data_IF_846362317402
#
_entry.id   IF_846362317402
#
_cell.length_a   1.000
_cell.length_b   1.000
_cell.length_c   1.000
_cell.angle_alpha   90.00
_cell.angle_beta   90.00
_cell.angle_gamma   90.00
#
_symmetry.space_group_name_H-M   'P 1'
#
loop_
_entity.id
_entity.type
_entity.pdbx_description
1 polymer ?
#
# COMPACT_ATOMS: atom_id res chain seq x y z
N UNK A 1 18.08 -14.59 16.21
CA UNK A 1 19.35 -14.71 16.81
C UNK A 1 20.66 -14.50 15.82
N UNK A 2 20.79 -15.51 15.04
CA UNK A 2 21.89 -15.59 14.29
C UNK A 2 21.78 -14.31 12.71
N UNK A 3 20.59 -13.73 12.64
CA UNK A 3 20.80 -12.90 11.68
C UNK A 3 21.18 -11.21 12.30
N UNK A 4 20.59 -11.21 13.48
CA UNK A 4 21.22 -10.41 14.50
C UNK A 4 22.63 -10.15 14.83
N UNK A 5 23.41 -11.06 15.24
CA UNK A 5 24.35 -11.27 15.35
C UNK A 5 25.24 -10.66 13.76
N UNK A 6 24.70 -11.13 13.06
CA UNK A 6 25.35 -11.09 11.40
C UNK A 6 25.22 -9.31 11.18
N UNK A 7 24.42 -8.69 11.56
CA UNK A 7 23.89 -7.63 11.23
C UNK A 7 24.66 -6.64 12.45
N UNK A 8 25.20 -7.13 13.54
CA UNK A 8 25.84 -6.18 14.75
C UNK A 8 27.40 -6.23 14.13
N UNK A 9 27.82 -7.36 13.14
CA UNK A 9 29.34 -7.70 12.70
C UNK A 9 29.33 -7.11 11.60
N UNK A 10 28.33 -6.32 10.95
CA UNK A 10 28.33 -5.84 9.47
C UNK A 10 28.24 -7.08 8.34
N UNK A 11 27.71 -8.04 8.78
CA UNK A 11 27.65 -9.38 7.75
C UNK A 11 26.52 -9.05 7.04
N UNK A 12 25.94 -8.25 6.38
CA UNK A 12 24.59 -7.91 5.96
C UNK A 12 24.15 -8.92 4.84
N UNK A 13 24.83 -9.30 3.74
CA UNK A 13 24.23 -10.63 3.46
C UNK A 13 24.15 -11.91 3.98
N UNK A 14 24.76 -12.17 5.19
CA UNK A 14 24.40 -13.57 6.10
C UNK A 14 23.22 -13.16 7.07
N UNK A 15 23.36 -11.61 7.61
CA UNK A 15 22.32 -11.23 8.24
C UNK A 15 20.74 -11.13 7.50
N UNK A 16 20.77 -10.87 6.29
CA UNK A 16 19.83 -10.77 5.31
C UNK A 16 19.26 -12.42 5.20
N UNK A 17 20.36 -13.33 4.58
CA UNK A 17 19.71 -15.24 4.26
C UNK A 17 19.33 -15.60 5.68
N UNK A 18 19.82 -15.48 7.29
CA UNK A 18 19.34 -15.85 8.05
C UNK A 18 18.03 -15.10 8.70
N UNK A 19 17.94 -13.84 8.45
CA UNK A 19 16.62 -13.09 9.15
C UNK A 19 15.44 -13.96 8.09
N UNK A 20 15.76 -14.01 6.83
CA UNK A 20 14.81 -14.36 5.95
C UNK A 20 14.16 -15.73 6.07
N UNK A 21 15.25 -16.57 5.72
CA UNK A 21 15.38 -18.41 5.69
C UNK A 21 14.76 -18.25 7.37
N UNK A 22 15.17 -17.37 8.16
CA UNK A 22 14.28 -17.84 10.11
C UNK A 22 12.84 -17.25 10.13
N UNK A 23 12.43 -16.75 8.97
CA UNK A 23 10.89 -16.31 8.85
C UNK A 23 10.78 -15.00 10.08
N UNK A 24 11.77 -14.02 10.66
CA UNK A 24 12.07 -13.14 11.48
C UNK A 24 12.18 -11.80 10.88
N UNK A 25 10.95 -11.37 10.49
CA UNK A 25 10.60 -10.14 9.51
C UNK A 25 10.79 -9.09 10.02
N UNK A 26 10.54 -8.68 11.29
CA UNK A 26 11.17 -7.71 12.03
C UNK A 26 13.07 -7.34 12.21
N UNK A 27 13.88 -8.29 12.14
CA UNK A 27 15.10 -8.64 11.96
C UNK A 27 15.23 -8.26 10.13
N UNK A 28 14.58 -8.92 9.48
CA UNK A 28 14.62 -8.99 7.74
C UNK A 28 14.64 -7.18 7.61
N UNK A 29 13.66 -6.65 8.17
CA UNK A 29 13.33 -5.33 7.98
C UNK A 29 14.55 -4.10 8.14
N UNK A 30 15.23 -4.61 9.39
CA UNK A 30 16.25 -3.64 10.01
C UNK A 30 17.42 -4.31 9.39
N UNK A 31 17.60 -5.03 8.74
CA UNK A 31 18.92 -5.88 7.94
C UNK A 31 18.82 -4.92 6.50
N UNK A 32 17.37 -5.43 6.03
CA UNK A 32 17.42 -4.20 4.50
C UNK A 32 17.93 -2.75 4.58
N UNK A 33 17.66 -2.22 5.81
CA UNK A 33 18.12 -0.81 6.25
C UNK A 33 19.29 -0.20 6.36
N UNK A 34 20.00 -1.14 6.81
CA UNK A 34 21.10 -1.32 7.61
C UNK A 34 22.13 -1.47 5.53
N UNK A 35 21.79 -2.37 4.83
CA UNK A 35 22.25 -1.83 3.91
C UNK A 35 22.14 -0.93 3.04
N UNK A 36 21.32 0.21 3.45
CA UNK A 36 21.81 1.92 3.00
C UNK A 36 21.36 1.86 1.45
N UNK A 37 22.11 2.80 0.97
CA UNK A 37 21.87 2.89 -0.55
C UNK A 37 22.29 1.60 -1.64
N UNK A 38 22.65 0.37 -0.96
CA UNK A 38 23.21 -0.61 -1.51
C UNK A 38 21.87 -1.87 -2.06
N UNK A 39 21.43 -2.01 -3.06
CA UNK A 39 20.16 -3.02 -3.37
C UNK A 39 20.93 -4.25 -2.92
N UNK A 40 20.26 -4.87 -2.62
CA UNK A 40 20.40 -6.51 -2.54
C UNK A 40 19.18 -7.29 -2.78
N UNK A 41 19.14 -8.71 -3.29
CA UNK A 41 18.29 -9.18 -4.27
C UNK A 41 18.36 -10.15 -3.62
N UNK A 42 17.19 -10.28 -3.38
CA UNK A 42 16.22 -11.46 -2.55
C UNK A 42 15.49 -11.86 -3.24
N UNK A 43 15.33 -12.33 -5.17
CA UNK A 43 14.28 -12.54 -5.38
C UNK A 43 14.06 -14.61 -5.42
N UNK A 44 15.74 -14.71 -5.36
CA UNK A 44 15.47 -16.19 -5.23
C UNK A 44 14.47 -17.04 -3.58
N UNK A 45 14.77 -15.81 -2.46
CA UNK A 45 13.93 -15.72 -1.86
C UNK A 45 12.23 -15.82 -1.87
N UNK A 46 11.96 -14.66 -2.14
CA UNK A 46 10.47 -14.80 -2.48
C UNK A 46 9.94 -16.30 -3.95
N UNK A 47 10.55 -16.66 -4.17
CA UNK A 47 10.17 -18.47 -4.74
C UNK A 47 10.19 -19.09 -3.81
N UNK A 48 10.71 -19.15 -2.80
CA UNK A 48 10.67 -20.55 -1.78
C UNK A 48 9.56 -20.99 -1.74
N UNK A 49 9.33 -21.99 -1.36
CA UNK A 49 7.79 -22.34 -1.16
C UNK A 49 7.45 -22.45 0.15
N UNK A 50 8.21 -22.19 1.10
CA UNK A 50 7.88 -22.00 2.39
C UNK A 50 7.37 -20.20 2.30
N UNK A 51 6.15 -20.53 3.18
CA UNK A 51 5.66 -19.17 3.14
C UNK A 51 6.13 -17.85 4.20
N UNK A 52 6.85 -18.22 5.49
CA UNK A 52 7.05 -17.11 6.13
C UNK A 52 8.89 -16.96 5.47
N UNK A 53 9.43 -17.77 4.42
CA UNK A 53 10.73 -17.48 3.93
C UNK A 53 10.48 -16.31 2.91
N UNK A 54 9.53 -16.63 1.94
CA UNK A 54 8.61 -15.44 0.75
C UNK A 54 8.29 -14.45 1.27
N UNK A 55 7.38 -14.28 2.67
CA UNK A 55 7.12 -13.46 3.43
C UNK A 55 8.09 -12.36 3.31
N UNK A 56 9.17 -12.80 4.41
CA UNK A 56 9.99 -12.25 4.84
C UNK A 56 11.16 -11.27 4.08
N UNK A 57 11.09 -12.24 2.72
CA UNK A 57 11.93 -11.83 1.65
C UNK A 57 11.10 -10.59 0.80
N UNK A 58 9.94 -10.56 1.05
CA UNK A 58 9.01 -9.03 0.41
C UNK A 58 9.19 -7.99 1.51
N UNK A 59 9.10 -8.24 2.62
CA UNK A 59 9.45 -7.42 3.91
C UNK A 59 10.66 -6.79 3.68
N UNK A 60 11.76 -7.59 3.58
CA UNK A 60 12.89 -7.24 2.84
C UNK A 60 13.09 -6.54 1.85
N UNK A 61 12.44 -6.80 0.65
CA UNK A 61 12.30 -5.83 -0.87
C UNK A 61 11.34 -4.65 -0.19
N UNK A 62 10.77 -4.10 0.57
CA UNK A 62 9.98 -3.23 0.84
C UNK A 62 10.55 -2.34 1.13
N UNK A 63 11.39 -2.47 2.14
CA UNK A 63 11.96 -1.61 3.06
C UNK A 63 13.59 -0.69 1.52
N UNK A 64 13.91 -1.57 0.67
CA UNK A 64 14.86 -1.49 -0.32
C UNK A 64 13.87 -0.91 -2.10
N UNK A 65 12.68 -0.64 -1.95
CA UNK A 65 11.28 -0.42 -2.87
C UNK A 65 11.87 0.94 -3.75
N UNK A 66 12.98 1.53 -3.15
CA UNK A 66 13.41 2.95 -4.52
C UNK A 66 14.73 2.50 -4.91
N UNK A 67 15.48 1.33 -3.89
CA UNK A 67 17.08 0.98 -4.38
C UNK A 67 16.36 -0.23 -5.40
N UNK A 68 15.46 -0.94 -5.70
CA UNK A 68 15.35 -2.05 -6.91
C UNK A 68 15.09 -1.26 -8.37
N UNK A 69 16.24 -1.60 -9.12
CA UNK A 69 16.75 -1.11 -10.05
C UNK A 69 15.79 -1.56 -11.38
N UNK A 70 15.39 -0.39 -11.91
CA UNK A 70 14.21 -0.56 -13.01
C UNK A 70 14.10 -1.58 -13.74
N UNK A 71 15.48 -2.14 -14.08
CA UNK A 71 15.80 -3.54 -15.37
C UNK A 71 15.24 -4.76 -14.63
N UNK A 72 14.76 -4.65 -13.25
CA UNK A 72 14.20 -5.72 -12.42
C UNK A 72 12.93 -5.68 -11.74
N UNK A 73 12.61 -4.42 -11.70
CA UNK A 73 11.21 -4.13 -11.44
C UNK A 73 10.06 -5.00 -11.50
N UNK A 74 9.88 -4.91 -13.10
CA UNK A 74 9.06 -6.05 -13.66
C UNK A 74 9.19 -7.45 -12.99
N UNK A 75 10.46 -7.96 -13.00
CA UNK A 75 10.43 -9.30 -12.14
C UNK A 75 9.84 -9.75 -11.00
N UNK A 76 10.28 -8.28 -9.82
CA UNK A 76 9.91 -8.29 -8.67
C UNK A 76 8.45 -8.12 -9.02
N UNK A 77 7.53 -7.13 -9.60
CA UNK A 77 5.97 -7.04 -9.23
C UNK A 77 5.31 -8.28 -9.57
N UNK A 78 5.98 -9.37 -10.91
CA UNK A 78 5.68 -10.73 -11.23
C UNK A 78 5.93 -11.69 -10.29
N UNK A 79 6.71 -11.50 -9.22
CA UNK A 79 7.19 -12.33 -8.06
C UNK A 79 6.14 -12.25 -7.18
N UNK A 80 5.75 -10.82 -6.58
CA UNK A 80 5.06 -10.78 -6.04
C UNK A 80 3.52 -10.56 -6.18
N UNK A 81 2.91 -10.25 -7.58
CA UNK A 81 1.60 -11.10 -8.11
C UNK A 81 0.92 -12.63 -7.94
N UNK A 82 2.69 -12.88 -8.56
CA UNK A 82 2.30 -14.77 -8.40
C UNK A 82 1.97 -14.93 -7.36
N UNK A 83 2.62 -14.75 -6.21
CA UNK A 83 2.75 -14.89 -4.99
C UNK A 83 0.98 -14.29 -4.05
N UNK A 84 0.87 -13.59 -4.82
CA UNK A 84 -1.07 -13.13 -4.33
C UNK A 84 -1.37 -14.00 -4.88
N UNK A 85 -1.44 -14.44 -6.43
CA UNK A 85 -2.47 -15.33 -7.19
C UNK A 85 -2.19 -17.13 -6.34
N UNK A 86 -1.01 -17.40 -6.08
CA UNK A 86 -0.67 -19.22 -5.18
C UNK A 86 -1.22 -18.92 -3.38
N UNK A 87 -1.33 -17.77 -3.06
CA UNK A 87 -2.26 -17.53 -2.15
C UNK A 87 -3.78 -17.98 -2.19
N UNK A 88 -4.07 -16.98 -2.85
CA UNK A 88 -5.69 -17.37 -3.36
C UNK A 88 -6.05 -18.47 -3.95
N UNK A 89 -5.30 -19.44 -5.47
CA UNK A 89 -5.84 -20.41 -5.69
C UNK A 89 -5.66 -21.63 -4.74
N UNK A 90 -4.52 -21.28 -3.63
CA UNK A 90 -4.20 -22.41 -2.75
C UNK A 90 -2.92 -23.63 -3.26
N UNK A 91 -2.32 -23.10 -4.48
CA UNK A 91 -1.14 -23.46 -5.06
C UNK A 91 -0.36 -23.18 -4.25
N UNK A 92 -0.24 -22.25 -3.01
CA UNK A 92 0.93 -22.11 -1.70
C UNK A 92 0.53 -21.86 -0.54
N UNK A 93 0.25 -22.58 0.28
CA UNK A 93 -0.16 -22.23 1.67
C UNK A 93 0.17 -21.05 2.17
N UNK A 94 -0.44 -20.25 2.90
CA UNK A 94 0.20 -19.02 3.83
C UNK A 94 0.05 -19.13 4.41
N UNK A 95 1.19 -18.50 5.65
CA UNK A 95 1.14 -18.50 6.71
C UNK A 95 -0.10 -18.13 7.85
N UNK A 96 0.28 -19.06 9.07
CA UNK A 96 -0.91 -18.29 10.26
C UNK A 96 -1.20 -17.06 10.15
N UNK A 97 -2.36 -16.68 10.93
CA UNK A 97 -2.99 -15.00 11.15
C UNK A 97 -1.16 -14.71 12.04
N UNK A 98 -0.86 -15.12 13.02
CA UNK A 98 0.14 -14.39 14.20
C UNK A 98 1.50 -14.66 13.09
N UNK A 99 1.47 -14.71 12.21
CA UNK A 99 2.62 -14.86 11.58
C UNK A 99 3.02 -14.07 9.76
N UNK A 100 4.11 -13.40 9.47
CA UNK A 100 3.75 -12.91 8.13
C UNK A 100 3.29 -13.72 7.36
N UNK A 101 2.46 -12.96 6.64
CA UNK A 101 1.61 -13.56 5.64
C UNK A 101 2.49 -13.32 3.96
N UNK A 102 2.56 -14.13 3.37
CA UNK A 102 3.10 -13.74 1.78
C UNK A 102 2.40 -13.32 1.23
N UNK A 103 0.73 -13.41 0.97
CA UNK A 103 0.17 -12.37 0.28
C UNK A 103 -0.09 -10.98 1.23
N UNK A 104 -0.01 -10.50 2.10
CA UNK A 104 -0.01 -9.51 2.64
C UNK A 104 1.29 -8.67 2.59
N UNK A 105 2.45 -9.50 2.48
CA UNK A 105 3.52 -8.59 2.58
C UNK A 105 4.00 -8.53 1.11
N UNK A 106 3.43 -9.43 -0.45
CA UNK A 106 3.58 -9.09 -1.60
C UNK A 106 2.66 -8.04 -1.92
N UNK A 107 1.73 -7.65 -1.52
CA UNK A 107 0.60 -6.41 -1.05
C UNK A 107 1.78 -4.98 -1.05
N UNK A 108 2.49 -5.47 0.48
CA UNK A 108 2.95 -3.91 1.09
C UNK A 108 4.07 -3.75 -0.08
N UNK A 109 4.75 -4.49 -0.78
CA UNK A 109 5.64 -4.39 -1.80
C UNK A 109 5.34 -3.57 -2.87
N UNK A 110 4.03 -4.66 -3.33
CA UNK A 110 3.65 -3.99 -4.57
C UNK A 110 2.65 -2.31 -4.53
N UNK A 111 2.55 -2.17 -3.33
CA UNK A 111 2.02 -0.53 -2.48
C UNK A 111 3.12 0.35 -3.02
N UNK A 112 4.49 -0.31 -2.21
CA UNK A 112 6.17 0.88 -1.89
C UNK A 112 6.47 0.81 -3.43
N UNK A 113 5.74 0.13 -4.63
CA UNK A 113 6.04 0.06 -6.05
C UNK A 113 5.62 1.00 -6.59
N UNK A 114 4.52 1.14 -6.06
CA UNK A 114 3.18 1.47 -6.91
C UNK A 114 3.23 2.70 -7.80
N UNK A 115 4.21 3.50 -7.88
CA UNK A 115 4.49 4.94 -8.55
C UNK A 115 5.20 4.88 -9.69
N UNK A 116 5.95 3.34 -9.88
CA UNK A 116 7.07 2.62 -10.57
C UNK A 116 6.38 1.59 -11.23
N UNK A 117 5.29 1.46 -11.11
CA UNK A 117 4.62 -0.01 -11.96
C UNK A 117 4.69 0.62 -13.05
N UNK A 118 4.70 -0.82 -14.33
CA UNK A 118 4.42 -0.41 -15.88
C UNK A 118 2.85 -0.08 -16.24
N UNK A 119 1.99 0.28 -17.49
CA UNK A 119 0.61 0.40 -17.36
C UNK A 119 0.20 -1.30 -17.10
N UNK A 120 0.91 -1.86 -17.70
CA UNK A 120 0.30 -3.44 -18.04
C UNK A 120 0.24 -4.16 -16.12
N UNK A 121 1.01 -3.87 -15.39
CA UNK A 121 1.15 -4.23 -13.90
C UNK A 121 -0.51 -3.36 -13.12
N UNK A 122 0.16 -2.17 -13.71
CA UNK A 122 -0.79 -1.05 -13.15
C UNK A 122 -2.38 -1.76 -13.10
N UNK A 123 -2.65 -1.88 -14.83
CA UNK A 123 -3.96 -2.52 -14.92
C UNK A 123 -4.30 -4.03 -13.94
N UNK A 124 -3.53 -5.13 -14.25
CA UNK A 124 -3.18 -6.02 -13.54
C UNK A 124 -4.57 -6.02 -12.38
N UNK A 125 -3.82 -4.98 -11.34
CA UNK A 125 -3.57 -4.91 -10.03
C UNK A 125 -4.84 -3.95 -10.13
N UNK A 126 -5.04 -3.33 -10.69
CA UNK A 126 -6.07 -2.49 -10.49
C UNK A 126 -7.80 -3.20 -10.84
N UNK A 127 -7.47 -4.50 -11.93
CA UNK A 127 -8.26 -5.26 -12.19
C UNK A 127 -8.63 -6.11 -11.19
N UNK A 128 -7.37 -6.65 -10.33
CA UNK A 128 -7.71 -7.53 -9.42
C UNK A 128 -8.44 -7.11 -8.25
N UNK A 129 -8.51 -6.04 -7.96
CA UNK A 129 -8.63 -4.76 -6.82
C UNK A 129 -9.96 -4.34 -6.70
N UNK A 130 -10.87 -4.17 -7.95
CA UNK A 130 -11.78 -3.65 -8.35
C UNK A 130 -12.75 -3.93 -7.58
N UNK A 131 -13.39 -5.68 -7.23
CA UNK A 131 -14.15 -6.16 -6.74
C UNK A 131 -14.11 -6.25 -5.29
N UNK A 132 -12.82 -5.25 -4.44
CA UNK A 132 -12.37 -5.12 -3.07
C UNK A 132 -12.80 -3.75 -2.92
N UNK A 133 -13.25 -2.53 -4.13
CA UNK A 133 -14.10 -1.53 -3.60
C UNK A 133 -15.53 -1.72 -2.67
N UNK A 134 -15.93 -2.52 -3.36
CA UNK A 134 -17.30 -2.83 -2.35
C UNK A 134 -17.21 -4.20 -1.36
N UNK A 135 -17.77 -3.21 -0.05
CA UNK A 135 -17.58 -4.59 1.12
C UNK A 135 -19.02 -3.79 2.38
N UNK A 136 -19.58 -5.05 2.50
CA UNK A 136 -20.38 -4.86 3.36
C UNK A 136 -20.37 -3.75 4.14
N UNK A 137 -21.28 -2.77 4.86
CA UNK A 137 -21.19 -1.93 5.95
C UNK A 137 -20.45 -2.19 7.55
N UNK A 138 -19.20 -1.52 7.50
CA UNK A 138 -18.69 -1.30 8.79
C UNK A 138 -17.83 -3.14 8.95
N UNK A 139 -17.27 -3.17 7.59
CA UNK A 139 -15.81 -4.70 7.40
C UNK A 139 -15.07 -3.81 6.56
N UNK A 140 -13.82 -4.12 7.08
CA UNK A 140 -12.37 -3.89 6.92
C UNK A 140 -12.01 -4.86 6.37
N UNK A 141 -11.36 -4.96 5.33
CA UNK A 141 -9.89 -5.79 4.60
C UNK A 141 -8.54 -5.66 4.99
N UNK A 142 -8.19 -6.67 5.17
CA UNK A 142 -6.50 -6.58 5.35
C UNK A 142 -5.58 -5.63 4.57
N UNK A 143 -5.92 -6.18 3.30
CA UNK A 143 -5.25 -5.30 2.27
C UNK A 143 -6.02 -3.72 1.77
N UNK A 144 -6.61 -3.63 2.84
CA UNK A 144 -6.82 -1.79 2.69
C UNK A 144 -6.07 -0.55 2.72
N UNK A 145 -5.34 -0.83 3.67
CA UNK A 145 -3.64 0.09 3.47
C UNK A 145 -3.25 -0.07 2.64
N UNK A 146 -2.81 -1.42 1.68
CA UNK A 146 -2.03 -1.52 0.37
C UNK A 146 -3.02 -1.27 -0.65
N UNK A 147 -4.52 -1.13 -0.33
CA UNK A 147 -5.50 -1.01 -1.57
C UNK A 147 -5.30 0.39 -1.54
N UNK A 148 -5.03 1.22 -1.07
CA UNK A 148 -5.41 2.77 -0.47
C UNK A 148 -3.94 3.08 -1.32
N UNK A 149 -2.46 2.77 -1.22
CA UNK A 149 -1.62 3.01 -1.15
C UNK A 149 -0.83 2.77 -2.63
N UNK A 150 -1.42 1.38 -2.70
CA UNK A 150 -1.40 1.40 -4.69
C UNK A 150 -1.86 1.92 -5.45
N UNK A 151 -3.82 2.19 -5.19
CA UNK A 151 -4.34 3.38 -6.01
C UNK A 151 -3.68 5.00 -6.18
N UNK A 152 -3.60 5.03 -5.05
CA UNK A 152 -3.09 6.83 -4.85
C UNK A 152 -1.53 6.79 -5.63
N UNK A 153 -0.59 5.88 -5.67
CA UNK A 153 0.92 5.60 -6.29
C UNK A 153 0.10 5.32 -7.80
N UNK A 154 -0.69 4.54 -8.18
CA UNK A 154 -1.27 4.90 -9.70
C UNK A 154 -1.91 6.10 -10.37
N UNK A 155 -2.27 6.48 -9.64
CA UNK A 155 -3.24 7.51 -10.06
C UNK A 155 -2.04 8.98 -10.16
N UNK A 156 -1.09 8.92 -8.73
CA UNK A 156 0.07 9.86 -9.22
C UNK A 156 0.91 9.62 -10.62
N UNK A 157 0.93 8.69 -10.75
CA UNK A 157 2.47 7.76 -11.82
C UNK A 157 1.28 7.82 -13.53
N UNK A 158 0.29 7.15 -13.17
CA UNK A 158 -0.74 6.79 -14.60
C UNK A 158 -0.85 8.23 -15.18
N UNK A 159 -1.52 8.18 -16.31
CA UNK A 159 -2.13 8.95 -17.09
C UNK A 159 -3.50 8.83 -18.21
N UNK A 160 -4.43 9.21 -18.27
CA UNK A 160 -5.29 8.92 -18.53
C UNK A 160 -6.62 8.01 -17.86
N UNK A 161 -6.90 6.80 -19.13
CA UNK A 161 -8.02 5.81 -18.36
C UNK A 161 -7.49 5.07 -17.28
N UNK A 162 -6.11 5.00 -17.20
CA UNK A 162 -5.50 4.11 -15.76
C UNK A 162 -5.57 5.28 -14.21
N UNK A 163 -5.33 6.26 -14.79
CA UNK A 163 -5.43 7.24 -13.45
C UNK A 163 -7.09 7.29 -13.42
N UNK A 164 -7.85 7.31 -14.04
CA UNK A 164 -9.11 7.26 -13.76
C UNK A 164 -10.05 6.09 -12.77
N UNK A 165 -9.64 5.32 -13.48
CA UNK A 165 -9.73 4.42 -12.56
C UNK A 165 -9.26 4.08 -11.46
N UNK A 166 -7.50 4.17 -10.95
CA UNK A 166 -7.48 4.06 -9.85
C UNK A 166 -7.89 5.18 -9.00
N UNK A 167 -8.49 6.82 -9.32
CA UNK A 167 -9.30 7.59 -8.35
C UNK A 167 -10.25 7.33 -8.12
N UNK A 168 -10.93 6.63 -8.57
CA UNK A 168 -12.50 6.30 -8.54
C UNK A 168 -12.55 4.99 -7.60
N UNK A 169 -11.30 3.88 -8.00
CA UNK A 169 -11.20 2.73 -6.54
C UNK A 169 -10.67 3.91 -5.39
N UNK A 170 -9.75 4.69 -5.50
CA UNK A 170 -9.47 5.60 -3.88
C UNK A 170 -10.66 6.26 -3.60
N UNK A 171 -11.35 6.84 -4.52
CA UNK A 171 -12.92 7.07 -3.92
C UNK A 171 -13.50 6.32 -3.30
N UNK A 172 -13.59 5.54 -3.91
CA UNK A 172 -14.80 4.31 -3.00
C UNK A 172 -14.14 3.53 -1.97
N UNK A 173 -12.43 3.13 -1.87
CA UNK A 173 -12.35 3.53 -0.31
C UNK A 173 -12.22 4.85 0.78
N UNK A 174 -12.08 5.97 -0.27
CA UNK A 174 -12.33 6.60 0.59
C UNK A 174 -13.77 7.07 1.29
N UNK A 175 -14.82 6.60 0.39
CA UNK A 175 -16.17 6.81 0.82
C UNK A 175 -16.83 6.22 2.34
N UNK A 176 -15.99 4.77 2.38
CA UNK A 176 -16.16 3.54 3.44
C UNK A 176 -15.51 4.08 4.86
N UNK A 177 -14.45 5.26 4.78
CA UNK A 177 -13.14 5.01 5.36
C UNK A 177 -12.58 3.80 5.93
N UNK A 178 -12.21 2.85 4.46
CA UNK A 178 -11.82 1.85 4.84
C UNK A 178 -10.27 1.75 5.68
N UNK A 179 -9.21 2.81 5.65
CA UNK A 179 -7.93 2.89 6.12
C UNK A 179 -7.94 4.37 6.58
N UNK A 180 -7.24 5.08 7.33
CA UNK A 180 -6.64 6.45 7.37
C UNK A 180 -6.03 6.92 6.07
N UNK A 181 -6.62 7.66 5.16
CA UNK A 181 -5.80 8.12 4.15
C UNK A 181 -4.84 9.19 4.46
N UNK A 182 -3.49 8.36 5.02
CA UNK A 182 -2.08 9.06 4.73
C UNK A 182 -1.84 10.06 3.72
N UNK A 183 -1.02 11.04 4.08
CA UNK A 183 -0.64 12.42 3.00
C UNK A 183 -0.61 11.95 1.67
N UNK A 184 -0.14 10.65 0.97
CA UNK A 184 0.42 10.51 -0.34
C UNK A 184 -1.35 10.09 -0.63
N UNK A 185 -2.20 9.68 -0.50
CA UNK A 185 -3.63 9.39 -0.94
C UNK A 185 -4.28 10.55 -0.90
N UNK A 186 -4.04 11.37 -0.08
CA UNK A 186 -5.17 12.49 0.04
C UNK A 186 -4.36 13.60 -1.06
N UNK A 187 -3.08 13.78 -1.11
CA UNK A 187 -2.05 14.21 -2.07
C UNK A 187 -2.67 13.92 -3.82
N UNK A 188 -3.08 12.93 -3.84
CA UNK A 188 -3.43 12.03 -5.09
C UNK A 188 -5.07 12.55 -5.27
N UNK A 189 -5.63 12.35 -4.60
CA UNK A 189 -7.35 13.30 -4.63
C UNK A 189 -7.06 14.44 -4.65
N UNK A 190 -6.33 15.27 -4.34
CA UNK A 190 -6.05 16.95 -4.20
C UNK A 190 -5.46 17.00 -5.09
N UNK A 191 -4.76 16.20 -6.33
CA UNK A 191 -4.02 17.01 -7.30
C UNK A 191 -5.05 16.52 -8.31
N UNK A 192 -5.44 15.74 -8.00
CA UNK A 192 -6.94 15.86 -9.31
C UNK A 192 -8.21 15.94 -8.59
N UNK A 193 -8.30 16.86 -8.22
CA UNK A 193 -9.33 17.78 -7.96
C UNK A 193 -10.43 17.84 -8.80
N UNK A 194 -10.21 18.29 -10.21
CA UNK A 194 -10.92 18.78 -10.97
C UNK A 194 -12.00 17.02 -11.38
N UNK A 195 -12.11 16.29 -11.23
CA UNK A 195 -11.85 14.77 -11.40
C UNK A 195 -12.82 14.32 -10.32
N UNK A 196 -11.98 14.43 -9.42
CA UNK A 196 -12.94 13.85 -7.93
C UNK A 196 -13.69 14.84 -7.10
N UNK A 197 -13.67 16.09 -7.91
CA UNK A 197 -14.62 17.40 -6.92
C UNK A 197 -15.62 16.74 -6.92
N UNK A 198 -16.73 16.31 -8.30
CA UNK A 198 -18.24 16.17 -8.12
C UNK A 198 -18.44 15.32 -6.95
N UNK A 199 -17.86 13.94 -6.60
CA UNK A 199 -17.84 12.73 -6.20
C UNK A 199 -17.65 13.60 -4.35
N UNK A 200 -16.54 14.03 -3.91
CA UNK A 200 -16.24 14.91 -3.26
C UNK A 200 -16.94 15.49 -2.72
N UNK A 201 -17.94 16.17 -2.80
CA UNK A 201 -18.48 17.03 -2.78
C UNK A 201 -20.34 15.98 -2.22
N UNK A 202 -20.43 15.03 -2.82
CA UNK A 202 -21.65 14.46 -2.79
C UNK A 202 -21.20 13.56 -1.41
N UNK A 203 -19.78 13.07 -0.88
CA UNK A 203 -19.87 12.12 0.34
C UNK A 203 -19.71 13.38 1.10
N UNK A 204 -19.39 14.57 0.90
CA UNK A 204 -19.36 15.83 1.94
C UNK A 204 -20.93 15.96 2.18
N UNK A 205 -22.26 16.39 1.23
CA UNK A 205 -23.11 16.57 1.63
C UNK A 205 -24.46 15.08 1.98
N UNK A 206 -23.27 14.14 2.06
CA UNK A 206 -23.73 12.85 2.75
C UNK A 206 -23.32 12.40 3.78
N UNK A 207 -22.65 13.66 4.58
CA UNK A 207 -21.75 13.72 5.76
C UNK A 207 -20.80 13.14 6.34
N UNK A 208 -19.68 13.19 4.70
CA UNK A 208 -18.70 12.27 5.03
C UNK A 208 -17.56 13.40 6.03
N UNK A 209 -17.33 13.49 7.02
CA UNK A 209 -16.06 14.66 7.63
C UNK A 209 -15.36 14.73 7.21
N UNK A 210 -14.68 13.70 6.67
CA UNK A 210 -13.11 13.74 5.92
C UNK A 210 -13.08 14.44 4.53
N UNK A 211 -14.24 14.09 3.81
CA UNK A 211 -14.12 14.67 2.82
C UNK A 211 -14.63 16.42 2.27
N UNK A 212 -15.78 16.53 3.88
CA UNK A 212 -15.81 17.82 4.04
C UNK A 212 -14.46 18.71 4.36
N UNK A 213 -13.66 18.22 4.90
CA UNK A 213 -12.36 18.70 5.19
C UNK A 213 -11.03 18.83 4.41
N UNK A 214 -11.40 17.56 3.22
CA UNK A 214 -10.24 17.73 2.08
C UNK A 214 -10.82 18.71 1.43
N UNK A 215 -11.96 19.05 1.00
CA UNK A 215 -12.54 20.33 0.36
C UNK A 215 -12.40 21.50 0.66
N UNK A 216 -12.88 21.79 2.07
CA UNK A 216 -12.25 22.64 2.76
C UNK A 216 -11.06 23.72 2.73
N UNK A 217 -9.85 22.44 2.61
CA UNK A 217 -8.93 22.69 2.90
C UNK A 217 -8.51 23.13 0.84
N UNK A 218 -9.03 22.33 0.31
CA UNK A 218 -8.65 22.72 -1.02
C UNK A 218 -9.26 24.36 -1.51
N UNK A 219 -10.45 24.46 -0.96
CA UNK A 219 -11.07 25.56 -1.42
C UNK A 219 -11.85 26.20 -0.28
N UNK A 220 -10.73 26.88 0.47
CA UNK A 220 -11.31 27.28 2.07
C UNK A 220 -12.58 28.41 1.40
N UNK A 221 -12.88 29.32 0.50
CA UNK A 221 -13.65 30.14 -0.03
C UNK A 221 -15.27 29.99 0.19
N UNK A 222 -15.03 28.50 -0.58
CA UNK A 222 -16.16 27.67 -0.98
C UNK A 222 -17.04 27.09 0.71
N UNK A 223 -16.06 27.02 2.06
CA UNK A 223 -16.96 26.58 3.01
C UNK A 223 -17.70 27.89 3.83
N UNK A 224 -19.14 27.29 3.81
CA UNK A 224 -19.75 28.50 4.44
C UNK A 224 -19.43 28.76 5.74
N UNK A 225 -19.45 30.12 6.59
CA UNK A 225 -19.65 30.29 7.92
C UNK A 225 -20.00 29.46 8.89
N UNK A 226 -20.93 29.05 8.32
CA UNK A 226 -22.09 28.23 9.61
C UNK A 226 -21.59 26.90 9.52
N UNK A 227 -20.77 26.40 8.29
CA UNK A 227 -20.13 25.15 8.39
C UNK A 227 -18.98 24.69 9.39
N UNK A 228 -17.86 26.40 9.12
CA UNK A 228 -16.90 26.11 9.52
C UNK A 228 -17.01 26.52 11.09
N UNK A 229 -18.36 27.04 11.80
CA UNK A 229 -18.55 27.13 12.90
C UNK A 229 -19.46 25.85 13.44
N UNK A 230 -19.57 24.99 12.90
CA UNK A 230 -20.00 23.81 13.19
C UNK A 230 -19.00 22.55 13.22
N UNK A 231 -18.11 22.86 12.58
CA UNK A 231 -17.25 22.29 12.78
C UNK A 231 -16.44 22.39 13.58
N UNK A 232 -15.72 23.69 14.53
CA UNK A 232 -15.40 24.33 15.32
C UNK A 232 -15.91 23.71 16.73
N UNK A 233 -17.23 24.05 16.87
CA UNK A 233 -18.25 23.39 17.84
C UNK A 233 -18.12 21.93 18.06
N UNK A 234 -17.80 21.53 16.73
CA UNK A 234 -17.32 19.88 16.97
C UNK A 234 -16.15 19.31 17.83
N UNK A 235 -15.06 20.65 17.26
CA UNK A 235 -14.03 20.14 17.93
C UNK A 235 -13.49 20.37 19.41
N UNK A 236 -15.02 21.25 20.13
CA UNK A 236 -14.78 21.82 21.79
C UNK A 236 -15.96 20.50 22.19
N UNK A 237 -16.28 19.79 21.63
CA UNK A 237 -17.29 18.73 22.00
C UNK A 237 -16.21 17.35 22.44
N UNK A 238 -16.05 16.75 24.00
CA UNK A 238 -15.14 15.52 24.21
C UNK A 238 -15.59 14.14 23.33
N UNK A 239 -14.42 13.71 22.65
CA UNK A 239 -14.27 12.55 21.29
C UNK A 239 -14.88 11.11 22.59
#
# INVERSE_FOLDING_TARGET
MLGEMYRITDELPLAAYYSIGGGDYEEARKVAVAFGDVYHDVKESMKSPLSWVAACAFEFATEQADLIPDGQLDVVVDLALSAVDDAFSGARLDSPVLSPQMYLSAYELIAALAKRLTATHARTLLDMLADKVEVEQHRYRRTDESHVQIAAGIATAQVGELQAVALDQLLGLFARASHDFGPSARNALIRNLDQTRERLQALAADGHREAAALLGYCDPECVSREAADAASQRLCEPT
#
